data_IF_983513141667
#
_entry.id   IF_983513141667
#
_cell.length_a   1.000
_cell.length_b   1.000
_cell.length_c   1.000
_cell.angle_alpha   90.00
_cell.angle_beta   90.00
_cell.angle_gamma   90.00
#
_symmetry.space_group_name_H-M   'P 1'
#
loop_
_entity.id
_entity.type
_entity.pdbx_description
1 polymer ?
#
# COMPACT_ATOMS: atom_id res chain seq x y z
N UNK A 1 -9.69 -16.77 -12.15
CA UNK A 1 -10.12 -16.50 -13.68
C UNK A 1 -11.28 -16.25 -13.78
N UNK A 2 -12.12 -17.99 -13.53
CA UNK A 2 -13.67 -17.98 -13.36
C UNK A 2 -14.27 -16.76 -12.68
N UNK A 3 -13.76 -16.93 -11.40
CA UNK A 3 -14.37 -15.58 -10.35
C UNK A 3 -14.32 -14.55 -10.77
N UNK A 4 -13.08 -13.55 -11.62
CA UNK A 4 -12.85 -12.41 -12.23
C UNK A 4 -13.90 -12.33 -13.19
N UNK A 5 -14.38 -13.44 -13.92
CA UNK A 5 -14.85 -13.32 -15.39
C UNK A 5 -16.09 -12.91 -15.23
N UNK A 6 -16.59 -13.74 -14.27
CA UNK A 6 -18.03 -13.54 -13.32
C UNK A 6 -18.23 -12.27 -12.88
N UNK A 7 -17.51 -12.11 -12.09
CA UNK A 7 -17.56 -10.14 -12.02
C UNK A 7 -17.57 -9.23 -12.73
N UNK A 8 -16.29 -9.23 -13.59
CA UNK A 8 -16.66 -8.49 -14.68
C UNK A 8 -17.73 -8.62 -15.66
N UNK A 9 -18.23 -9.79 -16.04
CA UNK A 9 -19.88 -9.81 -17.04
C UNK A 9 -21.17 -9.74 -16.11
N UNK A 10 -20.74 -9.33 -14.61
CA UNK A 10 -22.48 -8.59 -13.99
C UNK A 10 -22.16 -7.60 -13.56
N UNK A 11 -21.10 -6.94 -14.34
CA UNK A 11 -21.04 -5.55 -13.84
C UNK A 11 -20.89 -5.00 -15.46
N UNK A 12 -20.65 -5.34 -16.55
CA UNK A 12 -20.31 -4.31 -17.86
C UNK A 12 -21.13 -5.02 -19.06
N UNK A 13 -21.26 -6.82 -19.17
CA UNK A 13 -21.80 -7.47 -20.05
C UNK A 13 -20.64 -7.53 -21.39
N UNK A 14 -19.39 -7.07 -21.10
CA UNK A 14 -18.56 -6.93 -22.43
C UNK A 14 -17.98 -7.72 -22.53
N UNK A 15 -17.96 -8.28 -23.76
CA UNK A 15 -17.54 -9.62 -24.33
C UNK A 15 -16.08 -9.87 -24.82
N UNK A 16 -15.40 -8.61 -24.63
CA UNK A 16 -13.95 -8.08 -24.89
C UNK A 16 -13.13 -8.89 -23.58
N UNK A 17 -13.44 -9.36 -22.59
CA UNK A 17 -12.80 -9.41 -21.42
C UNK A 17 -13.08 -10.96 -21.53
N UNK A 18 -13.72 -11.64 -22.40
CA UNK A 18 -13.66 -13.48 -22.58
C UNK A 18 -12.90 -13.36 -23.77
N UNK A 19 -12.37 -12.87 -24.90
CA UNK A 19 -10.86 -13.27 -25.35
C UNK A 19 -9.85 -12.89 -25.07
N UNK A 20 -9.69 -11.98 -23.75
CA UNK A 20 -8.22 -11.53 -22.85
C UNK A 20 -7.76 -12.54 -22.15
N UNK A 21 -8.29 -13.41 -21.62
CA UNK A 21 -8.03 -14.24 -21.06
C UNK A 21 -7.76 -16.02 -21.57
N UNK A 22 -8.45 -15.69 -23.29
CA UNK A 22 -8.39 -17.29 -23.17
C UNK A 22 -7.40 -17.53 -23.73
N UNK A 23 -6.53 -16.80 -23.56
CA UNK A 23 -4.72 -17.67 -23.83
C UNK A 23 -3.70 -16.93 -22.79
N UNK A 24 -4.49 -16.95 -21.68
CA UNK A 24 -3.10 -16.26 -20.33
C UNK A 24 -3.28 -17.35 -19.47
N UNK A 25 -3.02 -18.64 -19.85
CA UNK A 25 -3.14 -19.58 -19.28
C UNK A 25 -1.40 -20.26 -19.57
N UNK A 26 -0.80 -21.00 -18.79
CA UNK A 26 0.42 -21.85 -19.26
C UNK A 26 0.01 -22.83 -20.05
N UNK A 27 0.71 -22.63 -21.70
CA UNK A 27 0.26 -23.64 -22.49
C UNK A 27 1.12 -24.93 -22.39
N UNK A 28 1.05 -25.48 -23.63
CA UNK A 28 2.06 -26.08 -23.12
C UNK A 28 2.81 -26.41 -24.74
N UNK A 29 3.71 -26.73 -25.45
CA UNK A 29 4.70 -27.00 -26.72
C UNK A 29 3.42 -26.91 -27.51
N UNK A 30 3.06 -27.94 -27.59
CA UNK A 30 1.88 -28.32 -28.83
C UNK A 30 0.93 -27.08 -28.85
N UNK A 31 0.44 -26.36 -27.63
CA UNK A 31 -0.71 -25.63 -28.52
C UNK A 31 0.10 -24.49 -28.37
N UNK A 32 1.35 -23.46 -27.70
CA UNK A 32 1.82 -22.67 -28.24
C UNK A 32 2.43 -22.64 -29.85
N UNK A 33 3.13 -23.80 -30.33
CA UNK A 33 3.00 -24.11 -31.90
C UNK A 33 2.32 -23.57 -32.60
N UNK A 34 0.72 -24.25 -32.04
CA UNK A 34 -0.38 -24.29 -33.04
C UNK A 34 -0.81 -22.52 -33.16
N UNK A 35 -0.79 -21.53 -31.70
CA UNK A 35 -0.53 -20.44 -31.71
C UNK A 35 0.07 -19.28 -32.63
N UNK A 36 1.36 -19.93 -32.41
CA UNK A 36 2.27 -19.08 -33.25
C UNK A 36 2.93 -20.01 -34.80
N UNK A 37 1.94 -20.78 -35.08
CA UNK A 37 2.13 -21.78 -36.60
C UNK A 37 2.31 -20.09 -37.58
N UNK A 38 2.14 -19.02 -37.41
CA UNK A 38 2.51 -18.11 -38.30
C UNK A 38 3.90 -17.56 -38.68
N UNK A 39 5.01 -18.23 -37.94
CA UNK A 39 6.44 -18.36 -37.55
C UNK A 39 6.98 -19.40 -38.04
N UNK A 40 8.08 -19.31 -38.47
CA UNK A 40 8.92 -20.77 -39.05
C UNK A 40 9.18 -21.38 -37.60
N UNK A 41 10.09 -22.68 -38.25
CA UNK A 41 10.04 -23.18 -36.68
C UNK A 41 11.81 -22.83 -36.56
N UNK A 42 12.47 -22.22 -37.54
CA UNK A 42 13.55 -22.18 -36.70
C UNK A 42 13.05 -20.62 -36.02
N UNK A 43 12.57 -19.59 -36.48
CA UNK A 43 12.26 -18.08 -35.15
C UNK A 43 11.61 -18.83 -34.07
N UNK A 44 10.68 -20.25 -33.92
CA UNK A 44 10.32 -20.41 -32.89
C UNK A 44 11.19 -20.98 -31.95
N UNK A 45 12.28 -21.82 -32.68
CA UNK A 45 13.37 -22.27 -31.90
C UNK A 45 14.53 -21.52 -31.28
N UNK A 46 14.44 -19.83 -31.71
CA UNK A 46 15.24 -19.06 -31.57
C UNK A 46 14.70 -18.54 -30.60
N UNK A 47 13.40 -18.58 -30.12
CA UNK A 47 12.30 -17.96 -29.19
C UNK A 47 12.54 -18.94 -27.88
N UNK A 48 12.18 -20.31 -27.83
CA UNK A 48 13.17 -21.44 -26.98
C UNK A 48 14.26 -21.13 -26.60
N UNK A 49 15.42 -20.90 -27.10
CA UNK A 49 16.52 -20.65 -26.87
C UNK A 49 17.17 -19.53 -26.19
N UNK A 50 16.21 -18.34 -26.55
CA UNK A 50 16.47 -16.82 -25.60
C UNK A 50 15.41 -17.14 -24.31
N UNK A 51 14.60 -18.04 -23.94
CA UNK A 51 13.88 -18.45 -23.08
C UNK A 51 14.95 -18.94 -22.02
N UNK A 52 15.63 -20.01 -22.21
CA UNK A 52 16.28 -20.39 -21.78
C UNK A 52 18.10 -19.88 -21.35
N UNK A 53 18.03 -18.43 -22.47
CA UNK A 53 19.03 -18.07 -21.65
C UNK A 53 18.89 -17.03 -20.58
N UNK A 54 17.42 -16.52 -20.81
CA UNK A 54 16.97 -15.81 -19.67
C UNK A 54 16.91 -16.39 -18.28
N UNK A 55 16.42 -17.86 -18.50
CA UNK A 55 16.55 -18.38 -17.30
C UNK A 55 17.87 -18.44 -17.02
N UNK A 56 18.75 -19.02 -17.82
CA UNK A 56 20.47 -18.76 -17.48
C UNK A 56 21.17 -17.39 -16.65
N UNK A 57 20.68 -16.29 -16.97
CA UNK A 57 20.71 -15.02 -16.93
C UNK A 57 20.15 -14.60 -15.24
N UNK A 58 18.98 -15.43 -14.44
CA UNK A 58 18.52 -15.13 -13.32
C UNK A 58 19.14 -16.46 -12.73
N UNK A 59 19.99 -15.67 -11.17
CA UNK A 59 20.29 -16.08 -10.11
C UNK A 59 19.30 -16.61 -9.15
N UNK A 60 19.34 -17.32 -8.60
CA UNK A 60 18.74 -18.04 -7.14
C UNK A 60 18.82 -17.00 -6.41
N UNK A 61 17.67 -16.26 -5.92
CA UNK A 61 17.78 -15.72 -4.74
C UNK A 61 16.08 -16.06 -4.30
N UNK A 62 16.58 -15.66 -3.03
CA UNK A 62 14.90 -15.43 -2.22
C UNK A 62 14.26 -14.73 -2.19
N UNK A 63 12.73 -14.39 -2.67
CA UNK A 63 12.09 -13.37 -2.66
C UNK A 63 11.50 -13.09 -1.11
N UNK A 64 12.00 -14.09 -0.58
CA UNK A 64 11.08 -14.29 1.34
C UNK A 64 12.27 -12.89 1.24
N UNK A 65 12.33 -11.66 1.65
CA UNK A 65 12.88 -10.30 2.65
C UNK A 65 11.98 -10.02 3.54
N UNK A 66 12.93 -9.82 4.69
CA UNK A 66 12.34 -8.77 5.48
C UNK A 66 11.41 -7.74 5.10
N UNK A 67 10.36 -7.19 5.71
CA UNK A 67 10.43 -6.26 5.63
C UNK A 67 11.12 -4.82 5.84
N UNK A 68 10.57 -4.06 5.03
CA UNK A 68 11.39 -2.37 5.13
C UNK A 68 11.22 -1.55 5.10
N UNK A 69 10.61 -1.18 5.68
CA UNK A 69 9.65 0.49 5.73
C UNK A 69 11.27 1.64 5.91
N UNK A 70 11.51 2.27 4.62
CA UNK A 70 12.20 3.73 4.74
C UNK A 70 12.13 4.36 6.52
N UNK A 71 12.88 4.79 7.27
CA UNK A 71 12.84 5.74 8.18
C UNK A 71 13.23 7.23 8.09
N UNK A 72 12.29 8.00 8.04
CA UNK A 72 13.28 9.63 7.63
C UNK A 72 13.39 9.66 9.04
N UNK A 73 14.28 10.53 9.15
CA UNK A 73 14.76 10.73 10.39
C UNK A 73 13.98 12.25 10.92
N UNK A 74 13.04 11.91 11.84
CA UNK A 74 12.21 12.86 11.99
C UNK A 74 12.79 13.83 13.47
N UNK A 75 12.75 14.82 13.59
CA UNK A 75 13.24 16.11 14.86
C UNK A 75 12.27 15.45 16.03
N UNK A 76 12.81 15.64 17.18
CA UNK A 76 11.98 15.59 18.24
C UNK A 76 11.17 16.99 18.87
N UNK A 77 11.81 18.07 18.32
CA UNK A 77 11.29 19.11 17.86
C UNK A 77 9.44 19.39 17.53
N UNK A 78 9.28 18.10 16.70
CA UNK A 78 7.89 17.97 16.15
C UNK A 78 7.09 16.97 16.84
N UNK A 79 7.57 16.73 18.02
CA UNK A 79 6.70 16.68 19.19
C UNK A 79 6.32 17.27 20.23
N UNK A 80 5.30 16.97 19.89
CA UNK A 80 4.38 18.13 20.97
C UNK A 80 3.20 17.50 22.05
N UNK A 81 2.69 18.17 22.91
CA UNK A 81 2.20 17.31 24.07
C UNK A 81 1.26 17.15 23.75
N UNK A 82 0.70 15.59 24.31
CA UNK A 82 -0.53 14.99 23.22
C UNK A 82 -1.89 15.08 24.97
N UNK A 83 -2.59 16.06 24.79
CA UNK A 83 -3.53 16.22 25.93
C UNK A 83 -4.39 14.84 26.66
N UNK A 84 -4.36 15.14 27.64
CA UNK A 84 -5.01 13.80 28.17
C UNK A 84 -6.70 13.30 27.83
N UNK A 85 -7.22 14.45 27.34
CA UNK A 85 -8.36 14.25 26.56
C UNK A 85 -8.33 13.44 25.41
N UNK A 86 -7.29 13.81 24.71
CA UNK A 86 -7.17 13.12 23.37
C UNK A 86 -6.58 11.62 23.81
N UNK A 87 -6.00 11.01 24.61
CA UNK A 87 -5.94 9.71 25.13
C UNK A 87 -7.27 9.42 25.84
N UNK A 88 -7.94 9.82 26.21
CA UNK A 88 -9.08 9.07 26.90
C UNK A 88 -9.78 9.06 25.66
N UNK A 89 -10.25 9.68 24.83
CA UNK A 89 -10.91 9.10 23.43
C UNK A 89 -10.54 8.43 22.65
N UNK A 90 -9.21 8.37 22.51
CA UNK A 90 -8.31 7.33 21.61
C UNK A 90 -7.17 6.98 22.43
N UNK A 91 -7.36 5.93 22.85
CA UNK A 91 -6.67 5.22 24.03
C UNK A 91 -5.32 4.49 23.31
N UNK A 92 -4.65 3.90 22.41
CA UNK A 92 -3.89 3.79 21.24
C UNK A 92 -3.13 4.94 21.32
N UNK A 93 -3.61 6.25 21.23
CA UNK A 93 -2.29 7.14 21.18
C UNK A 93 -1.34 7.20 22.52
N UNK A 94 -1.77 6.96 23.33
CA UNK A 94 -1.14 6.12 24.95
C UNK A 94 0.36 5.83 24.27
N UNK A 95 -0.11 4.74 23.37
CA UNK A 95 1.06 3.42 23.10
C UNK A 95 2.24 4.17 21.86
N UNK A 96 1.31 5.27 21.05
CA UNK A 96 2.82 5.74 20.00
C UNK A 96 3.33 7.25 20.98
N UNK A 97 2.74 7.56 22.06
CA UNK A 97 3.25 8.68 22.64
C UNK A 97 4.04 8.34 23.83
N UNK A 98 4.22 7.19 23.62
CA UNK A 98 5.40 6.44 25.17
C UNK A 98 5.79 5.60 24.20
N UNK A 99 5.88 5.47 22.96
CA UNK A 99 7.02 4.91 21.93
C UNK A 99 8.69 5.54 22.00
N UNK A 100 9.61 4.58 22.06
CA UNK A 100 11.07 4.66 21.53
C UNK A 100 11.09 5.39 20.40
N UNK A 101 10.18 5.00 19.64
CA UNK A 101 10.52 5.75 18.39
C UNK A 101 9.92 6.76 18.06
N UNK A 102 10.89 7.73 17.59
CA UNK A 102 10.43 9.22 17.49
C UNK A 102 8.99 9.53 16.17
N UNK A 103 9.44 8.55 15.35
CA UNK A 103 8.07 8.35 13.82
C UNK A 103 6.76 8.32 14.97
N UNK A 104 6.84 7.49 16.05
CA UNK A 104 5.48 6.74 16.46
C UNK A 104 4.49 8.15 17.08
N UNK A 105 6.05 9.13 18.06
CA UNK A 105 5.04 10.07 18.82
C UNK A 105 4.96 11.15 17.86
N UNK A 106 5.92 11.48 16.15
CA UNK A 106 5.16 12.21 15.95
C UNK A 106 3.93 11.91 14.81
N UNK A 107 3.33 10.69 14.36
CA UNK A 107 2.58 10.24 13.70
C UNK A 107 1.45 11.06 15.15
N UNK A 108 1.21 10.39 16.38
CA UNK A 108 0.28 10.22 17.08
C UNK A 108 0.17 12.27 17.37
N UNK A 109 1.39 13.03 17.48
CA UNK A 109 1.09 14.60 17.16
C UNK A 109 0.44 14.93 16.20
N UNK A 110 0.53 14.17 14.91
CA UNK A 110 -0.09 14.74 13.61
C UNK A 110 -1.30 14.77 13.51
N UNK A 111 -1.82 13.10 13.89
CA UNK A 111 -3.27 13.08 14.23
C UNK A 111 -3.85 13.99 14.90
N UNK A 112 -3.31 14.14 16.41
CA UNK A 112 -4.14 15.39 16.89
C UNK A 112 -4.35 16.83 16.39
N UNK A 113 -3.19 16.94 15.85
CA UNK A 113 -3.67 18.43 15.41
C UNK A 113 -4.52 18.28 14.17
N UNK A 114 -4.46 17.03 13.35
CA UNK A 114 -5.18 17.37 12.56
C UNK A 114 -6.73 17.12 12.97
N UNK A 115 -7.15 16.49 13.78
CA UNK A 115 -8.70 16.51 14.45
C UNK A 115 -8.76 17.74 15.01
N UNK A 116 -7.23 18.19 15.24
CA UNK A 116 -8.12 19.52 16.18
C UNK A 116 -8.53 20.73 14.94
N UNK A 117 -7.81 21.01 13.81
CA UNK A 117 -7.64 21.90 12.80
C UNK A 117 -8.52 20.96 12.20
N UNK A 118 -9.05 20.13 12.03
CA UNK A 118 -9.98 19.56 11.08
C UNK A 118 -11.54 20.03 10.93
N UNK A 119 -12.39 19.63 10.19
CA UNK A 119 -13.93 19.97 9.91
C UNK A 119 -14.27 19.31 11.42
N UNK A 120 -15.51 19.66 11.81
CA UNK A 120 -16.32 19.67 13.14
C UNK A 120 -16.89 18.32 13.26
N UNK A 121 -17.08 17.88 11.59
CA UNK A 121 -17.69 16.65 11.25
C UNK A 121 -17.16 15.01 12.18
N UNK A 122 -15.75 15.87 11.82
CA UNK A 122 -14.70 14.73 12.71
C UNK A 122 -14.77 14.28 14.28
N UNK A 123 -15.59 15.28 14.48
CA UNK A 123 -15.31 15.42 16.19
C UNK A 123 -16.77 14.61 16.83
N UNK A 124 -16.66 13.33 16.71
CA UNK A 124 -17.70 12.08 16.97
C UNK A 124 -16.81 11.25 17.12
N UNK A 125 -17.85 10.03 18.08
CA UNK A 125 -17.24 8.98 18.96
C UNK A 125 -17.08 7.62 17.55
N UNK A 126 -17.35 7.63 16.27
CA UNK A 126 -17.25 6.98 15.35
C UNK A 126 -15.74 7.40 15.02
N UNK A 127 -15.42 8.36 14.40
CA UNK A 127 -14.22 9.07 14.40
C UNK A 127 -12.99 8.23 14.85
N UNK A 128 -13.26 8.74 16.44
CA UNK A 128 -12.30 8.44 17.21
C UNK A 128 -12.32 6.85 17.43
N UNK A 129 -13.42 6.03 17.41
CA UNK A 129 -12.88 4.56 17.19
C UNK A 129 -12.23 4.32 16.04
N UNK A 130 -12.47 4.86 14.74
CA UNK A 130 -11.67 4.39 13.76
C UNK A 130 -10.13 4.20 13.97
N UNK A 131 -10.20 5.90 14.33
CA UNK A 131 -8.82 6.09 14.58
C UNK A 131 -7.87 5.13 15.41
N UNK A 132 -8.55 4.87 16.60
CA UNK A 132 -8.40 3.93 17.32
C UNK A 132 -7.78 2.86 16.80
N UNK A 133 -8.75 2.24 15.98
CA UNK A 133 -8.63 1.04 15.46
C UNK A 133 -7.53 0.70 14.42
N UNK A 134 -7.05 2.00 13.80
CA UNK A 134 -6.29 1.64 12.37
C UNK A 134 -5.08 2.40 13.49
N UNK A 135 -4.66 3.31 14.73
CA UNK A 135 -3.72 3.09 15.22
C UNK A 135 -3.46 1.63 15.86
N UNK A 136 -4.34 0.73 16.55
CA UNK A 136 -4.09 -0.52 17.28
C UNK A 136 -3.39 -1.18 15.78
N UNK A 137 -4.20 -1.50 15.15
CA UNK A 137 -3.64 -2.49 13.53
C UNK A 137 -2.36 -2.02 13.60
N UNK A 138 -2.08 -0.57 13.01
CA UNK A 138 -0.32 -0.18 12.85
C UNK A 138 0.50 -0.73 13.51
N UNK A 139 0.04 -1.04 14.99
CA UNK A 139 1.09 -1.29 16.44
C UNK A 139 1.12 -2.72 16.24
N UNK A 140 0.04 -3.46 16.22
CA UNK A 140 0.00 -4.77 15.84
C UNK A 140 0.83 -5.13 14.98
N UNK A 141 0.75 -4.07 13.68
CA UNK A 141 1.48 -4.98 12.46
C UNK A 141 2.50 -4.44 12.56
N UNK A 142 3.49 -3.27 13.29
CA UNK A 142 4.82 -3.15 13.40
C UNK A 142 5.38 -4.38 14.29
N UNK A 143 4.64 -4.42 15.29
CA UNK A 143 5.45 -5.67 16.37
C UNK A 143 5.45 -6.90 15.12
N UNK A 144 4.29 -7.60 14.42
CA UNK A 144 4.50 -8.65 13.76
C UNK A 144 5.57 -8.75 12.91
N UNK A 145 5.79 -7.65 12.51
CA UNK A 145 6.67 -7.75 10.64
C UNK A 145 7.95 -7.00 11.72
N UNK A 146 8.38 -6.66 12.56
CA UNK A 146 8.98 -5.61 13.18
C UNK A 146 9.91 -4.69 12.78
N UNK A 147 8.81 -3.80 12.35
CA UNK A 147 9.11 -2.71 11.65
C UNK A 147 8.01 -1.73 12.06
N UNK A 148 8.15 -0.40 11.83
CA UNK A 148 7.44 0.67 12.08
C UNK A 148 6.72 1.25 11.16
N UNK A 149 5.27 0.68 11.28
CA UNK A 149 4.20 1.14 10.46
C UNK A 149 3.93 2.42 10.40
N UNK A 150 4.38 3.27 11.28
CA UNK A 150 4.41 4.69 11.31
C UNK A 150 5.07 5.18 10.41
N UNK A 151 6.31 5.28 10.27
CA UNK A 151 6.95 5.65 9.18
C UNK A 151 6.19 5.53 7.74
N UNK A 152 5.32 4.50 7.51
CA UNK A 152 4.91 4.20 6.14
C UNK A 152 4.02 5.58 5.74
N UNK A 153 2.87 5.59 6.89
CA UNK A 153 2.03 7.12 6.83
C UNK A 153 2.78 8.43 6.59
N UNK A 154 3.88 8.46 7.61
CA UNK A 154 4.88 9.56 7.62
C UNK A 154 5.76 10.13 5.99
N UNK A 155 6.53 9.06 5.91
CA UNK A 155 6.52 8.81 4.41
C UNK A 155 6.01 9.64 3.32
N UNK A 156 4.43 8.77 3.05
CA UNK A 156 3.68 9.01 2.59
C UNK A 156 2.97 10.84 2.74
N UNK A 157 2.88 10.76 3.95
CA UNK A 157 2.71 12.10 4.43
C UNK A 157 3.55 13.47 3.72
N UNK A 158 4.99 13.00 4.16
CA UNK A 158 5.94 13.65 3.46
C UNK A 158 5.92 14.00 1.88
N UNK A 159 5.90 13.12 1.00
CA UNK A 159 5.51 12.86 -0.43
C UNK A 159 4.60 13.78 -1.07
N UNK A 160 3.65 13.44 -0.46
CA UNK A 160 2.39 14.36 -0.86
C UNK A 160 2.92 15.85 -0.42
N UNK A 161 3.08 16.22 0.57
CA UNK A 161 3.61 17.36 1.18
C UNK A 161 4.68 18.38 -0.06
N UNK A 162 5.93 16.97 -0.30
CA UNK A 162 6.76 17.84 -1.53
C UNK A 162 6.25 18.05 -3.11
N UNK A 163 5.16 17.21 -3.33
CA UNK A 163 4.35 17.29 -4.25
C UNK A 163 4.08 18.75 -4.19
N UNK A 164 3.03 19.20 -3.35
CA UNK A 164 2.05 20.31 -3.34
C UNK A 164 3.05 21.45 -3.00
N UNK A 165 4.40 21.38 -2.87
CA UNK A 165 5.37 22.06 -2.29
C UNK A 165 6.01 22.58 -3.85
N UNK A 166 6.07 21.84 -4.88
CA UNK A 166 6.73 21.63 -6.05
C UNK A 166 5.49 21.78 -6.94
N UNK A 167 4.23 22.31 -6.45
CA UNK A 167 3.08 23.07 -7.49
C UNK A 167 2.83 21.87 -7.92
N UNK A 168 2.82 20.09 -7.67
CA UNK A 168 2.44 19.17 -8.19
C UNK A 168 0.63 18.89 -7.95
N UNK A 169 -0.08 18.66 -8.89
CA UNK A 169 -1.41 18.23 -8.39
C UNK A 169 -1.60 16.70 -8.06
N UNK A 170 -1.58 16.62 -6.42
CA UNK A 170 -2.08 14.49 -6.30
C UNK A 170 -3.28 14.39 -6.94
N UNK A 171 -3.14 13.74 -7.17
CA UNK A 171 -4.89 12.98 -7.67
C UNK A 171 -5.39 12.15 -6.27
N UNK A 172 -6.53 11.66 -6.13
CA UNK A 172 -7.17 11.00 -5.21
C UNK A 172 -6.84 9.65 -4.72
N UNK A 173 -5.81 9.01 -5.04
CA UNK A 173 -4.91 7.59 -5.17
C UNK A 173 -5.69 6.64 -5.53
N UNK A 174 -5.32 5.72 -5.51
CA UNK A 174 -5.97 4.00 -5.82
C UNK A 174 -5.52 3.29 -5.30
N UNK A 175 -6.11 2.07 -4.38
CA UNK A 175 -6.57 0.88 -3.66
C UNK A 175 -6.80 1.08 -2.13
N UNK A 176 -6.94 -0.14 -1.37
CA UNK A 176 -7.28 -0.34 -0.30
C UNK A 176 -6.83 1.25 0.78
N UNK A 177 -5.48 1.46 0.37
CA UNK A 177 -4.87 2.63 1.37
C UNK A 177 -5.76 4.10 1.54
N UNK A 178 -6.66 4.46 0.58
CA UNK A 178 -7.36 5.48 0.50
C UNK A 178 -8.42 5.21 1.53
N UNK A 179 -8.84 4.26 2.07
CA UNK A 179 -10.17 3.87 2.69
C UNK A 179 -9.44 4.35 3.97
N UNK A 180 -8.44 4.41 4.76
CA UNK A 180 -8.21 4.45 5.83
C UNK A 180 -8.14 5.86 6.70
N UNK A 181 -8.74 6.06 7.67
CA UNK A 181 -8.94 7.55 8.42
C UNK A 181 -7.65 8.34 8.64
N UNK A 182 -6.47 7.49 8.61
CA UNK A 182 -5.11 8.19 9.54
C UNK A 182 -4.62 8.69 7.86
N UNK A 183 -4.49 8.25 6.91
CA UNK A 183 -4.20 8.61 5.71
C UNK A 183 -5.01 10.01 5.20
N UNK A 184 -6.22 9.79 5.27
CA UNK A 184 -7.29 11.30 5.39
C UNK A 184 -7.03 11.90 6.55
N UNK A 185 -6.31 12.23 7.10
CA UNK A 185 -5.70 12.76 8.64
C UNK A 185 -4.49 13.45 7.99
N UNK A 186 -3.70 12.74 7.63
CA UNK A 186 -2.28 13.39 7.67
C UNK A 186 -2.21 13.82 6.17
N UNK A 187 -3.14 13.96 5.28
CA UNK A 187 -2.97 14.99 3.95
C UNK A 187 -4.43 15.65 3.62
#
# INVERSE_FOLDING_TARGET
>A
RAIHKAYLNAQNGDREVDDFYATTYLMDTEELESYFGYFSQEQLQIAYRNILKIKDMCEDYSLLKPLYIPQLPWKESRIRYVQNCWIERIPYLKTFVESDYVGDQVLACMIVEALEDGPQELWNQKTWDEVNACLEMTWISSNVNKAHWSAYYLNLQRIIEECWKAGTLVGPGRGSGVGFILLYLLN
#
